data_IF_843545566313
#
_entry.id   IF_843545566313
#
_cell.length_a   1.000
_cell.length_b   1.000
_cell.length_c   1.000
_cell.angle_alpha   90.00
_cell.angle_beta   90.00
_cell.angle_gamma   90.00
#
_symmetry.space_group_name_H-M   'P 1'
#
loop_
_entity.id
_entity.type
_entity.pdbx_description
1 polymer ?
#
# COMPACT_ATOMS: atom_id res chain seq x y z
N UNK A 1 11.06 -42.24 -6.03
CA UNK A 1 11.58 -40.87 -6.43
C UNK A 1 11.09 -39.32 -6.31
N UNK A 2 10.16 -38.50 -5.17
CA UNK A 2 9.44 -37.58 -4.90
C UNK A 2 9.68 -38.30 -3.31
N UNK A 3 10.02 -36.49 -2.52
CA UNK A 3 10.17 -36.22 -1.25
C UNK A 3 8.64 -36.32 -0.85
N UNK A 4 7.70 -35.42 -1.42
CA UNK A 4 6.54 -35.20 -0.85
C UNK A 4 5.67 -35.26 -2.23
N UNK A 5 3.74 -35.13 -1.92
CA UNK A 5 2.90 -35.19 -3.19
C UNK A 5 1.96 -33.85 -2.12
N UNK A 6 1.68 -33.26 -3.16
CA UNK A 6 0.60 -32.36 -3.10
C UNK A 6 -1.10 -32.69 -3.94
N UNK A 7 -1.90 -32.67 -3.07
CA UNK A 7 -2.93 -33.14 -3.86
C UNK A 7 -4.01 -32.12 -3.48
N UNK A 8 -5.22 -32.37 -4.82
CA UNK A 8 -5.76 -30.50 -4.77
C UNK A 8 -7.42 -31.19 -4.97
N UNK A 9 -8.30 -30.33 -4.61
CA UNK A 9 -9.37 -30.39 -4.93
C UNK A 9 -9.96 -30.82 -6.81
N UNK A 10 -10.56 -30.53 -6.93
CA UNK A 10 -11.51 -30.59 -8.29
C UNK A 10 -11.47 -29.39 -9.04
N UNK A 11 -11.50 -29.19 -10.12
CA UNK A 11 -12.35 -28.19 -10.35
C UNK A 11 -13.75 -27.95 -10.67
N UNK A 12 -14.31 -27.04 -10.24
CA UNK A 12 -15.88 -27.48 -10.64
C UNK A 12 -16.21 -25.79 -11.30
N UNK A 13 -17.70 -25.93 -12.20
CA UNK A 13 -18.61 -24.33 -11.87
C UNK A 13 -18.44 -23.64 -10.93
N UNK A 14 -19.23 -22.35 -11.29
CA UNK A 14 -19.78 -21.90 -10.50
C UNK A 14 -20.76 -22.06 -9.14
N UNK A 15 -21.69 -23.03 -9.47
CA UNK A 15 -22.72 -23.56 -8.73
C UNK A 15 -22.02 -24.98 -7.96
N UNK A 16 -20.74 -25.24 -8.41
CA UNK A 16 -20.02 -26.72 -8.02
C UNK A 16 -20.15 -27.64 -8.33
N UNK A 17 -20.56 -27.67 -9.42
CA UNK A 17 -21.21 -28.99 -10.56
C UNK A 17 -20.10 -29.58 -11.17
N UNK A 18 -19.51 -30.57 -11.35
CA UNK A 18 -18.58 -31.11 -12.12
C UNK A 18 -18.95 -30.63 -13.66
N UNK A 19 -18.02 -30.13 -13.59
CA UNK A 19 -17.75 -29.45 -15.38
C UNK A 19 -17.76 -30.79 -16.24
N UNK A 20 -18.71 -30.85 -17.66
CA UNK A 20 -18.62 -31.74 -18.43
C UNK A 20 -19.41 -31.30 -19.92
N UNK A 21 -19.08 -31.98 -21.24
CA UNK A 21 -19.33 -31.00 -22.17
C UNK A 21 -20.85 -31.92 -22.67
N UNK A 22 -21.23 -32.48 -21.86
CA UNK A 22 -22.31 -33.03 -22.20
C UNK A 22 -23.62 -31.95 -21.36
N UNK A 23 -23.27 -31.08 -19.93
CA UNK A 23 -24.11 -30.27 -19.41
C UNK A 23 -23.78 -29.39 -20.01
N UNK A 24 -22.68 -28.96 -21.02
CA UNK A 24 -22.78 -27.40 -21.27
C UNK A 24 -21.87 -26.38 -20.32
N UNK A 25 -21.58 -26.89 -19.41
CA UNK A 25 -20.98 -25.76 -17.80
C UNK A 25 -19.74 -25.90 -18.25
N UNK A 26 -18.56 -26.64 -19.31
CA UNK A 26 -17.28 -26.35 -19.37
C UNK A 26 -17.02 -24.74 -19.50
N UNK A 27 -15.94 -24.74 -18.94
CA UNK A 27 -15.13 -23.18 -19.27
C UNK A 27 -13.75 -23.33 -19.16
N UNK A 28 -13.78 -23.06 -20.51
CA UNK A 28 -12.21 -23.30 -21.77
C UNK A 28 -11.22 -22.59 -21.02
N UNK A 29 -10.26 -23.06 -20.42
CA UNK A 29 -8.64 -22.19 -20.40
C UNK A 29 -8.27 -20.87 -21.67
N UNK A 30 -8.52 -21.52 -22.61
CA UNK A 30 -8.64 -20.92 -24.26
C UNK A 30 -9.53 -19.62 -23.83
N UNK A 31 -10.93 -20.26 -23.56
CA UNK A 31 -12.17 -18.86 -23.12
C UNK A 31 -11.39 -17.81 -22.38
N UNK A 32 -10.93 -18.12 -21.53
CA UNK A 32 -10.39 -17.39 -20.34
C UNK A 32 -8.76 -16.72 -20.77
N UNK A 33 -7.86 -17.07 -20.90
CA UNK A 33 -7.12 -16.60 -22.30
C UNK A 33 -7.08 -15.62 -22.91
N UNK A 34 -8.33 -15.61 -23.76
CA UNK A 34 -8.51 -14.62 -24.01
C UNK A 34 -9.43 -13.12 -23.78
N UNK A 35 -9.96 -13.54 -22.81
CA UNK A 35 -10.69 -12.21 -22.56
C UNK A 35 -10.00 -11.78 -21.13
N UNK A 36 -9.19 -12.64 -20.42
CA UNK A 36 -8.34 -12.20 -18.77
C UNK A 36 -6.76 -12.18 -19.40
N UNK A 37 -6.24 -13.07 -20.28
CA UNK A 37 -5.13 -13.84 -20.07
C UNK A 37 -4.71 -14.21 -18.51
N UNK A 38 -3.08 -14.73 -19.17
CA UNK A 38 -3.04 -15.66 -18.06
C UNK A 38 -3.22 -15.16 -16.70
N UNK A 39 -2.66 -13.97 -16.25
CA UNK A 39 -2.07 -14.02 -15.06
C UNK A 39 -3.44 -13.99 -14.25
N UNK A 40 -4.40 -13.47 -15.06
CA UNK A 40 -6.25 -13.72 -14.06
C UNK A 40 -6.00 -15.31 -14.07
N UNK A 41 -5.87 -16.21 -14.72
CA UNK A 41 -6.37 -17.49 -14.16
C UNK A 41 -4.84 -17.91 -13.32
N UNK A 42 -3.88 -17.17 -13.66
CA UNK A 42 -2.86 -17.93 -11.77
C UNK A 42 -3.51 -16.97 -10.64
N UNK A 43 -3.82 -15.89 -10.89
CA UNK A 43 -4.43 -14.96 -9.39
C UNK A 43 -5.43 -16.10 -8.95
N UNK A 44 -6.60 -16.91 -9.66
CA UNK A 44 -7.51 -17.75 -9.41
C UNK A 44 -7.22 -18.80 -8.89
N UNK A 45 -6.10 -19.50 -9.64
CA UNK A 45 -5.43 -21.06 -8.89
C UNK A 45 -5.03 -20.13 -7.33
N UNK A 46 -3.65 -19.19 -7.38
CA UNK A 46 -3.02 -18.64 -5.94
C UNK A 46 -4.53 -18.64 -5.20
N UNK A 47 -5.32 -17.56 -5.35
CA UNK A 47 -5.96 -16.95 -4.78
C UNK A 47 -6.66 -18.09 -4.12
N UNK A 48 -7.30 -19.24 -4.46
CA UNK A 48 -8.08 -20.25 -4.15
C UNK A 48 -7.22 -20.99 -2.98
N UNK A 49 -8.21 -21.58 -2.45
CA UNK A 49 -7.89 -23.03 -1.41
C UNK A 49 -7.61 -24.20 -2.12
N UNK A 50 -6.77 -24.78 -2.70
CA UNK A 50 -6.79 -25.54 -3.43
C UNK A 50 -7.01 -27.15 -2.81
N UNK A 51 -7.26 -27.22 -1.27
CA UNK A 51 -7.05 -28.37 -0.97
C UNK A 51 -9.29 -28.63 -0.86
N UNK A 52 -9.64 -27.51 -0.97
CA UNK A 52 -10.98 -27.88 -1.69
C UNK A 52 -11.13 -27.86 -2.84
N UNK A 53 -12.19 -27.90 -3.10
CA UNK A 53 -13.18 -28.23 -4.93
C UNK A 53 -12.95 -26.53 -5.22
N UNK A 54 -12.22 -26.06 -6.64
CA UNK A 54 -12.36 -24.62 -7.08
C UNK A 54 -13.50 -24.65 -7.84
N UNK A 55 -13.86 -23.68 -7.22
CA UNK A 55 -15.04 -23.07 -8.16
C UNK A 55 -14.68 -21.86 -9.04
N UNK A 56 -15.12 -22.43 -10.20
CA UNK A 56 -15.04 -20.90 -11.94
C UNK A 56 -16.05 -20.72 -12.28
N UNK A 57 -15.75 -19.42 -12.54
CA UNK A 57 -17.44 -18.67 -13.36
C UNK A 57 -16.47 -17.53 -13.61
N UNK A 58 -17.19 -16.87 -14.63
CA UNK A 58 -16.51 -15.52 -15.59
C UNK A 58 -16.85 -14.63 -14.27
N UNK A 59 -18.05 -14.17 -13.90
CA UNK A 59 -18.26 -13.75 -11.90
C UNK A 59 -16.53 -13.64 -10.85
N UNK A 60 -16.59 -14.75 -10.74
CA UNK A 60 -15.47 -14.94 -10.13
C UNK A 60 -14.18 -14.83 -11.15
N UNK A 61 -13.78 -14.55 -12.50
CA UNK A 61 -12.71 -14.44 -12.60
C UNK A 61 -12.67 -12.90 -12.42
N UNK A 62 -13.95 -12.19 -12.83
CA UNK A 62 -13.74 -10.56 -13.10
C UNK A 62 -13.69 -10.00 -11.48
N UNK A 63 -13.94 -10.40 -10.69
CA UNK A 63 -13.37 -10.41 -9.10
C UNK A 63 -11.86 -10.32 -9.08
N UNK A 64 -11.12 -11.48 -9.43
CA UNK A 64 -9.71 -11.44 -9.80
C UNK A 64 -9.21 -10.52 -10.70
N UNK A 65 -9.94 -10.12 -11.60
CA UNK A 65 -9.56 -9.47 -12.61
C UNK A 65 -9.22 -7.72 -11.82
N UNK A 66 -10.23 -7.39 -10.80
CA UNK A 66 -10.13 -6.34 -10.29
C UNK A 66 -9.26 -6.00 -8.97
N UNK A 67 -9.16 -7.20 -8.58
CA UNK A 67 -7.96 -7.86 -7.53
C UNK A 67 -6.46 -7.93 -8.62
N UNK A 68 -6.32 -7.59 -9.05
CA UNK A 68 -5.30 -7.78 -10.42
C UNK A 68 -5.40 -6.46 -10.70
N UNK A 69 -5.96 -5.40 -10.58
CA UNK A 69 -6.28 -4.24 -11.57
C UNK A 69 -5.42 -3.31 -10.30
N UNK A 70 -5.72 -3.44 -9.00
CA UNK A 70 -5.00 -3.09 -7.47
C UNK A 70 -3.62 -3.33 -7.57
N UNK A 71 -3.01 -4.25 -7.45
CA UNK A 71 -1.93 -4.89 -7.76
C UNK A 71 -0.80 -3.87 -8.87
N UNK A 72 -1.91 -3.56 -10.23
CA UNK A 72 -0.91 -3.34 -11.34
C UNK A 72 -0.28 -1.91 -10.85
N UNK A 73 -1.74 -1.33 -10.49
CA UNK A 73 -1.75 -0.01 -10.27
C UNK A 73 -0.74 0.78 -9.30
N UNK A 74 -0.64 -0.39 -8.12
CA UNK A 74 0.61 0.02 -7.36
C UNK A 74 1.77 -0.20 -8.21
N UNK A 75 2.27 -1.20 -8.81
CA UNK A 75 3.28 -1.06 -10.02
C UNK A 75 3.34 -0.07 -10.57
N UNK A 76 2.28 0.58 -11.44
CA UNK A 76 2.25 1.69 -12.13
C UNK A 76 3.06 2.96 -11.30
N UNK A 77 2.38 2.99 -10.26
CA UNK A 77 2.81 4.08 -9.18
C UNK A 77 4.37 4.21 -8.88
N UNK A 78 4.81 2.83 -8.45
CA UNK A 78 6.44 2.52 -8.07
C UNK A 78 7.11 3.21 -9.50
N UNK A 79 6.86 2.28 -10.67
CA UNK A 79 7.40 2.86 -11.74
C UNK A 79 7.44 4.17 -12.22
N UNK A 80 6.26 4.88 -12.34
CA UNK A 80 6.00 6.21 -12.54
C UNK A 80 6.60 7.49 -11.84
N UNK A 81 7.07 6.59 -10.60
CA UNK A 81 8.17 8.21 -9.46
C UNK A 81 9.65 7.60 -9.98
N UNK A 82 9.94 6.55 -10.42
CA UNK A 82 11.34 6.39 -10.65
C UNK A 82 11.88 6.74 -12.01
N UNK A 83 12.62 7.55 -11.89
CA UNK A 83 13.25 8.10 -13.25
C UNK A 83 14.27 7.52 -13.90
N UNK A 84 15.50 7.05 -12.79
CA UNK A 84 16.90 6.10 -12.96
C UNK A 84 16.07 4.41 -12.93
N UNK A 85 16.17 3.98 -13.66
CA UNK A 85 15.39 2.74 -13.31
C UNK A 85 16.75 1.36 -12.75
N UNK A 86 17.75 1.86 -13.03
CA UNK A 86 18.89 1.10 -12.85
C UNK A 86 19.77 1.21 -11.24
N UNK A 87 19.41 0.30 -10.63
CA UNK A 87 20.03 0.19 -9.28
C UNK A 87 20.06 -1.30 -8.90
N UNK A 88 21.20 -2.01 -8.91
CA UNK A 88 20.99 -3.21 -8.47
C UNK A 88 21.43 -2.86 -6.62
N UNK A 89 20.56 -3.28 -5.99
CA UNK A 89 20.10 -3.12 -4.59
C UNK A 89 20.95 -3.83 -3.71
N UNK A 90 22.00 -3.47 -3.11
CA UNK A 90 22.61 -4.19 -2.13
C UNK A 90 21.69 -3.96 -0.70
N UNK A 91 21.07 -4.45 -0.25
CA UNK A 91 19.71 -3.84 1.00
C UNK A 91 20.95 -4.18 2.10
N UNK A 92 22.02 -4.75 2.25
CA UNK A 92 22.73 -5.37 3.19
C UNK A 92 23.40 -3.92 3.68
N UNK A 93 24.30 -3.12 2.56
CA UNK A 93 24.81 -1.66 2.91
C UNK A 93 23.91 -0.62 2.38
N UNK A 94 22.22 -0.93 2.58
CA UNK A 94 21.61 0.32 2.80
C UNK A 94 21.74 1.17 4.07
N UNK A 95 22.32 2.40 4.03
CA UNK A 95 22.33 2.85 5.20
C UNK A 95 21.10 4.13 5.77
N UNK A 96 20.03 3.58 6.71
CA UNK A 96 18.56 4.17 7.03
C UNK A 96 18.42 5.13 8.16
N UNK A 97 19.85 4.99 8.67
CA UNK A 97 20.16 6.11 10.01
C UNK A 97 19.50 7.19 10.00
N UNK A 98 19.39 8.01 8.96
CA UNK A 98 18.75 9.40 8.65
C UNK A 98 17.37 9.22 7.61
N UNK A 99 16.77 8.10 7.25
CA UNK A 99 15.73 8.03 6.85
C UNK A 99 14.56 8.61 7.80
N UNK A 100 13.75 9.32 7.24
CA UNK A 100 12.26 9.34 8.04
C UNK A 100 11.59 8.53 8.16
N UNK A 101 11.18 8.65 9.37
CA UNK A 101 11.04 7.37 10.42
C UNK A 101 9.69 6.61 9.52
N UNK A 102 8.29 7.52 8.77
CA UNK A 102 8.02 6.12 8.05
C UNK A 102 8.32 5.57 6.94
N UNK A 103 9.53 5.57 6.59
CA UNK A 103 9.97 4.82 5.77
C UNK A 103 10.65 3.75 6.29
N UNK A 104 11.44 4.28 7.37
CA UNK A 104 11.87 3.01 8.19
C UNK A 104 11.04 1.89 9.23
N UNK A 105 9.85 2.11 9.18
CA UNK A 105 8.48 1.63 9.58
C UNK A 105 8.18 0.78 8.78
N UNK A 106 8.06 1.43 7.34
CA UNK A 106 7.76 0.36 6.06
C UNK A 106 8.34 -0.80 5.54
N UNK A 107 9.91 -0.11 5.87
CA UNK A 107 10.85 -1.59 6.03
C UNK A 107 10.59 -2.28 6.74
N UNK A 108 10.29 -2.08 8.23
CA UNK A 108 9.95 -2.88 9.22
C UNK A 108 8.97 -3.57 8.80
N UNK A 109 8.18 -3.22 7.65
CA UNK A 109 7.00 -4.08 7.58
C UNK A 109 6.82 -5.26 6.07
N UNK A 110 8.00 -4.83 5.31
CA UNK A 110 8.74 -5.29 4.58
C UNK A 110 9.54 -6.74 4.92
N UNK A 111 9.94 -6.53 6.06
CA UNK A 111 10.60 -7.50 6.61
C UNK A 111 9.94 -8.54 7.24
N UNK A 112 8.35 -8.16 7.88
CA UNK A 112 7.60 -9.02 8.78
C UNK A 112 7.08 -10.01 7.74
N UNK A 113 6.93 -9.15 6.56
CA UNK A 113 5.78 -9.86 5.40
C UNK A 113 6.45 -10.88 4.75
N UNK A 114 8.05 -10.35 4.66
CA UNK A 114 8.55 -11.72 3.99
C UNK A 114 8.83 -12.82 4.46
N UNK A 115 9.13 -12.68 5.86
CA UNK A 115 9.07 -14.12 6.68
C UNK A 115 7.73 -14.33 6.61
N UNK A 116 6.53 -14.29 6.61
CA UNK A 116 4.98 -14.46 6.17
C UNK A 116 5.45 -15.48 4.61
N UNK A 117 5.66 -14.73 3.90
CA UNK A 117 5.50 -15.07 2.43
C UNK A 117 6.61 -16.36 2.18
N UNK A 118 7.87 -16.39 2.69
CA UNK A 118 8.86 -17.22 2.88
C UNK A 118 8.19 -18.60 3.45
N UNK A 119 7.24 -18.50 4.37
CA UNK A 119 6.67 -19.75 5.19
C UNK A 119 5.59 -19.96 4.24
N UNK A 120 4.66 -19.49 3.47
CA UNK A 120 3.52 -19.66 3.10
C UNK A 120 4.55 -20.96 1.86
N UNK A 121 4.89 -19.88 1.01
CA UNK A 121 6.06 -20.86 0.16
C UNK A 121 6.27 -21.81 0.18
N UNK A 122 6.98 -22.22 1.79
CA UNK A 122 7.63 -23.44 2.24
C UNK A 122 6.28 -24.48 2.62
N UNK A 123 4.94 -23.92 3.21
CA UNK A 123 3.52 -24.43 3.10
C UNK A 123 3.11 -25.02 2.22
N UNK A 124 2.97 -24.28 1.22
CA UNK A 124 2.31 -24.62 0.02
C UNK A 124 1.21 -23.51 -0.08
N UNK A 125 1.06 -22.66 0.88
CA UNK A 125 -0.29 -21.52 1.41
C UNK A 125 -0.65 -20.63 0.34
N UNK A 126 -0.65 -20.93 -0.80
CA UNK A 126 -0.83 -19.72 -1.94
C UNK A 126 -1.85 -18.72 -1.69
N UNK A 127 -2.70 -18.99 -1.31
CA UNK A 127 -3.97 -18.13 -0.81
C UNK A 127 -3.83 -17.39 0.01
N UNK A 128 -3.25 -17.86 1.35
CA UNK A 128 -2.81 -17.07 2.36
C UNK A 128 -1.28 -15.78 1.47
N UNK A 129 -0.89 -16.09 1.06
CA UNK A 129 0.11 -15.23 0.52
C UNK A 129 0.19 -14.36 -0.84
N UNK A 130 -1.27 -14.86 -1.65
CA UNK A 130 -1.60 -13.78 -2.51
C UNK A 130 -2.69 -12.88 -1.82
N UNK A 131 -2.99 -13.08 -0.63
CA UNK A 131 -3.83 -12.33 0.44
C UNK A 131 -2.85 -11.45 1.15
N UNK A 132 -1.80 -11.66 1.49
CA UNK A 132 -0.55 -11.04 2.15
C UNK A 132 -0.44 -9.96 1.00
N UNK A 133 -0.29 -10.40 0.15
CA UNK A 133 0.44 -9.46 -1.27
C UNK A 133 -0.11 -8.35 -1.35
N UNK A 134 -1.81 -9.07 -1.39
CA UNK A 134 -3.13 -8.17 -2.31
C UNK A 134 -3.27 -6.45 -1.19
N UNK A 135 -3.06 -7.23 0.63
CA UNK A 135 -3.44 -6.19 1.34
C UNK A 135 -2.22 -5.14 1.31
N UNK A 136 -1.14 -6.01 1.31
CA UNK A 136 0.60 -4.84 1.63
C UNK A 136 0.24 -3.35 0.24
N UNK A 137 -0.04 -4.52 -0.73
CA UNK A 137 -0.18 -3.25 -2.10
C UNK A 137 -1.19 -2.07 -2.05
N UNK A 138 -2.52 -3.01 -1.48
CA UNK A 138 -4.06 -1.72 -1.68
C UNK A 138 -4.40 -1.43 0.05
N UNK A 139 -3.24 -1.67 1.31
CA UNK A 139 -3.60 -0.83 2.14
C UNK A 139 -2.35 -0.37 2.78
N UNK A 140 -1.36 -1.06 2.71
CA UNK A 140 -0.07 -0.33 3.58
C UNK A 140 0.53 0.38 2.19
N UNK A 141 0.65 0.24 0.95
CA UNK A 141 1.41 0.65 0.00
C UNK A 141 0.41 2.21 -0.58
N UNK A 142 -0.48 1.62 -1.12
CA UNK A 142 -1.67 2.49 -1.77
C UNK A 142 -1.87 3.45 -1.14
N UNK A 143 -3.36 2.78 -0.02
CA UNK A 143 -4.02 3.51 1.09
C UNK A 143 -3.25 4.52 2.30
N UNK A 144 -1.63 3.89 2.19
CA UNK A 144 -1.36 4.51 3.99
C UNK A 144 -0.02 5.25 3.26
N UNK A 145 1.17 4.65 2.60
CA UNK A 145 2.24 5.19 2.09
C UNK A 145 2.57 6.23 0.85
N UNK A 146 1.34 5.25 -0.14
CA UNK A 146 1.67 6.61 -1.28
C UNK A 146 0.99 7.98 -0.91
N UNK A 147 -0.78 7.47 -0.57
CA UNK A 147 -1.19 8.55 0.04
C UNK A 147 -0.68 9.28 0.82
N UNK A 148 0.11 9.02 1.99
CA UNK A 148 1.63 10.24 2.56
C UNK A 148 2.14 11.07 1.68
N UNK A 149 3.00 10.39 0.97
CA UNK A 149 4.02 10.50 0.12
C UNK A 149 4.08 11.30 -1.41
N UNK A 150 2.72 10.69 -1.12
CA UNK A 150 2.70 11.53 -2.92
C UNK A 150 2.53 13.27 -2.78
N UNK A 151 2.69 13.75 -1.88
CA UNK A 151 2.44 15.27 -2.07
C UNK A 151 4.09 15.50 -2.02
N UNK A 152 5.19 14.89 -1.21
CA UNK A 152 6.98 14.74 -0.77
C UNK A 152 6.99 14.73 -2.24
N UNK A 153 6.51 13.22 -3.02
CA UNK A 153 7.13 13.00 -4.53
C UNK A 153 6.88 13.82 -5.34
N UNK A 154 5.88 14.79 -5.28
CA UNK A 154 5.38 15.45 -6.01
C UNK A 154 5.72 17.37 -6.40
N UNK A 155 5.85 17.49 -4.98
CA UNK A 155 5.86 19.02 -4.71
C UNK A 155 7.40 19.11 -3.89
N UNK A 156 8.58 18.34 -3.14
CA UNK A 156 9.30 18.74 -2.51
C UNK A 156 9.88 19.05 -3.64
N UNK A 157 11.33 19.38 -3.59
CA UNK A 157 12.64 19.58 -4.54
C UNK A 157 13.69 18.36 -4.56
N UNK A 158 14.25 18.17 -5.50
CA UNK A 158 14.95 16.72 -5.74
C UNK A 158 15.84 16.67 -5.07
N UNK A 159 16.76 17.53 -4.50
CA UNK A 159 17.56 17.48 -3.25
C UNK A 159 17.21 17.03 -1.82
N UNK A 160 15.59 17.23 -1.51
CA UNK A 160 14.88 17.16 -0.12
C UNK A 160 15.15 15.49 0.12
N UNK A 161 16.01 15.45 1.06
CA UNK A 161 16.10 13.98 2.10
C UNK A 161 15.02 13.36 1.95
N UNK A 162 14.35 13.81 2.17
CA UNK A 162 12.75 12.79 2.76
C UNK A 162 12.32 12.54 1.02
N UNK A 163 12.34 13.49 -0.12
CA UNK A 163 12.25 12.62 -1.17
C UNK A 163 12.92 11.96 -1.66
N UNK A 164 14.37 11.81 -1.30
CA UNK A 164 15.64 10.53 -2.13
C UNK A 164 15.38 9.75 -1.10
N UNK A 165 14.67 9.57 -0.04
CA UNK A 165 14.81 8.78 0.76
C UNK A 165 13.35 7.65 0.66
N UNK A 166 12.12 8.61 -0.02
CA UNK A 166 10.95 7.92 -0.32
C UNK A 166 11.30 7.22 -2.03
N UNK A 167 12.02 8.12 -2.56
CA UNK A 167 12.08 7.63 -4.07
C UNK A 167 13.14 5.73 -3.73
N UNK A 168 14.07 6.01 -2.90
CA UNK A 168 14.69 4.59 -2.51
C UNK A 168 14.01 3.90 -2.00
N UNK A 169 13.15 3.87 -1.11
CA UNK A 169 12.41 3.05 -0.48
C UNK A 169 10.94 2.44 -1.73
N UNK A 170 10.49 3.39 -2.36
CA UNK A 170 9.82 3.03 -4.13
C UNK A 170 10.60 1.99 -4.80
N UNK A 171 12.04 1.90 -4.75
CA UNK A 171 13.07 1.46 -5.69
C UNK A 171 13.04 -0.20 -5.20
N UNK A 172 13.39 -0.07 -4.04
CA UNK A 172 13.32 -1.18 -2.82
C UNK A 172 12.23 -1.94 -2.87
N UNK A 173 10.89 -1.63 -2.93
CA UNK A 173 9.66 -2.05 -2.41
C UNK A 173 9.63 -2.66 -4.10
N UNK A 174 9.58 -2.29 -5.40
CA UNK A 174 9.48 -2.88 -6.70
C UNK A 174 10.11 -3.82 -7.04
N UNK A 175 11.41 -3.76 -6.58
CA UNK A 175 12.32 -5.20 -6.99
C UNK A 175 11.78 -6.11 -5.97
N UNK A 176 11.53 -5.95 -4.78
CA UNK A 176 11.56 -7.08 -3.66
C UNK A 176 9.42 -7.62 -4.27
N UNK A 177 8.54 -6.45 -4.75
CA UNK A 177 6.95 -7.24 -4.76
C UNK A 177 7.67 -8.02 -6.37
N UNK A 178 8.11 -7.77 -7.22
CA UNK A 178 8.39 -7.80 -8.16
C UNK A 178 8.67 -9.47 -8.67
N UNK A 179 10.10 -10.02 -7.51
CA UNK A 179 10.68 -10.94 -7.14
C UNK A 179 9.50 -11.58 -6.27
N UNK A 180 8.44 -11.57 -5.57
CA UNK A 180 7.26 -11.75 -4.54
C UNK A 180 6.11 -12.22 -5.75
N UNK A 181 6.09 -11.63 -6.71
CA UNK A 181 4.72 -11.53 -7.36
C UNK A 181 5.06 -12.97 -8.74
N UNK A 182 6.38 -12.65 -9.39
CA UNK A 182 7.18 -13.65 -9.99
C UNK A 182 5.97 -14.48 -10.70
N UNK A 183 6.24 -15.87 -9.15
CA UNK A 183 5.53 -16.76 -9.13
C UNK A 183 3.96 -16.59 -9.91
N UNK A 184 3.21 -15.56 -9.74
CA UNK A 184 2.33 -15.44 -9.48
C UNK A 184 1.59 -14.89 -10.97
N UNK A 185 1.47 -13.48 -11.02
CA UNK A 185 1.37 -12.78 -11.93
C UNK A 185 2.60 -13.02 -13.06
N UNK A 186 3.34 -13.86 -13.50
CA UNK A 186 4.73 -14.35 -14.36
C UNK A 186 4.44 -13.61 -15.66
N UNK A 187 3.66 -13.09 -16.15
CA UNK A 187 3.49 -12.05 -17.50
C UNK A 187 3.81 -10.61 -16.89
N UNK A 188 2.43 -10.05 -16.34
CA UNK A 188 2.99 -8.42 -15.89
C UNK A 188 4.37 -8.25 -15.26
N UNK A 189 5.03 -9.53 -14.29
CA UNK A 189 6.20 -9.09 -13.55
C UNK A 189 7.18 -9.04 -14.33
N UNK A 190 7.37 -10.23 -15.48
CA UNK A 190 8.74 -10.12 -16.48
C UNK A 190 8.57 -9.24 -17.38
N UNK A 191 7.36 -8.24 -17.71
CA UNK A 191 7.46 -6.78 -18.51
C UNK A 191 7.71 -6.34 -17.92
N UNK A 192 7.28 -5.69 -16.68
CA UNK A 192 8.16 -4.41 -15.78
C UNK A 192 9.50 -4.96 -15.82
N UNK A 193 9.69 -5.93 -15.72
CA UNK A 193 11.53 -6.43 -15.08
C UNK A 193 12.18 -6.07 -16.43
N UNK A 194 11.68 -6.44 -17.52
CA UNK A 194 12.28 -6.24 -19.00
C UNK A 194 12.44 -4.78 -19.14
N UNK A 195 11.00 -3.91 -18.95
CA UNK A 195 11.06 -2.34 -18.90
C UNK A 195 12.63 -2.19 -18.22
N UNK A 196 12.65 -2.40 -17.54
CA UNK A 196 14.03 -1.50 -16.08
C UNK A 196 15.07 -2.09 -16.28
N UNK A 197 15.43 -3.25 -17.14
CA UNK A 197 16.46 -3.91 -17.32
C UNK A 197 16.83 -3.64 -18.72
N UNK A 198 15.99 -2.93 -19.35
CA UNK A 198 16.09 -3.09 -20.94
C UNK A 198 15.64 -4.74 -22.00
N UNK A 199 14.79 -5.16 -21.72
CA UNK A 199 15.08 -6.58 -21.87
C UNK A 199 16.54 -7.75 -21.68
N UNK A 200 17.28 -7.21 -20.85
CA UNK A 200 18.60 -8.02 -20.38
C UNK A 200 18.77 -9.10 -19.87
N UNK A 201 17.69 -9.38 -18.95
CA UNK A 201 17.43 -10.30 -17.41
C UNK A 201 15.60 -10.49 -17.72
N UNK A 202 15.69 -11.84 -17.08
CA UNK A 202 14.22 -12.22 -16.84
C UNK A 202 14.03 -12.51 -15.16
N UNK A 203 12.97 -12.10 -14.90
CA UNK A 203 12.51 -11.85 -13.47
C UNK A 203 12.72 -13.72 -12.90
N UNK A 204 12.37 -14.10 -13.70
CA UNK A 204 12.37 -15.79 -13.72
C UNK A 204 13.90 -16.66 -13.36
N UNK A 205 14.90 -15.84 -13.61
CA UNK A 205 16.41 -16.13 -13.09
C UNK A 205 16.51 -15.91 -12.20
N UNK A 206 15.58 -14.22 -10.96
CA UNK A 206 15.85 -14.21 -9.94
C UNK A 206 15.65 -15.00 -8.79
N UNK A 207 16.32 -15.04 -7.76
CA UNK A 207 15.51 -15.07 -6.40
C UNK A 207 15.24 -14.40 -5.65
N UNK A 208 14.40 -14.75 -4.80
CA UNK A 208 13.78 -14.10 -3.69
C UNK A 208 14.97 -13.10 -2.76
N UNK A 209 15.02 -11.32 -2.82
CA UNK A 209 15.67 -11.00 -2.13
C UNK A 209 16.08 -11.32 -0.70
N UNK A 210 16.86 -10.76 -0.30
CA UNK A 210 18.07 -11.04 1.32
C UNK A 210 17.51 -9.76 1.66
N UNK A 211 16.15 -10.02 2.23
CA UNK A 211 15.96 -9.00 3.13
C UNK A 211 16.52 -8.85 4.54
N UNK A 212 17.28 -7.46 5.20
CA UNK A 212 18.11 -7.27 6.14
C UNK A 212 17.23 -7.38 7.48
N UNK A 213 17.64 -8.06 8.47
CA UNK A 213 17.19 -8.36 9.78
C UNK A 213 17.35 -6.96 10.35
N UNK A 214 18.43 -6.10 10.37
CA UNK A 214 18.25 -4.92 10.80
C UNK A 214 17.22 -3.68 10.71
N UNK A 215 16.30 -4.45 9.39
CA UNK A 215 15.17 -3.31 9.16
C UNK A 215 14.24 -4.11 10.17
N UNK A 216 13.90 -4.86 10.97
CA UNK A 216 13.17 -5.59 12.22
C UNK A 216 13.05 -4.29 13.51
N UNK A 217 12.15 -3.19 13.70
CA UNK A 217 12.08 -2.15 14.89
C UNK A 217 10.78 -2.37 15.09
N UNK A 218 10.41 -3.39 16.41
CA UNK A 218 9.20 -3.50 17.21
C UNK A 218 8.60 -2.79 17.84
N UNK A 219 9.62 -1.53 18.26
CA UNK A 219 9.59 -0.63 19.16
C UNK A 219 8.23 0.51 18.01
N UNK A 220 9.17 0.75 16.88
CA UNK A 220 8.96 1.61 15.69
C UNK A 220 7.01 1.02 15.46
N UNK A 221 7.64 -0.41 15.12
CA UNK A 221 6.35 -0.79 14.83
C UNK A 221 4.82 -0.78 15.76
N UNK A 222 4.98 -1.16 17.35
CA UNK A 222 4.13 -0.54 18.02
C UNK A 222 4.01 0.98 18.22
N UNK A 223 4.58 1.67 18.06
CA UNK A 223 4.04 3.03 17.79
C UNK A 223 3.41 3.21 16.76
N UNK A 224 3.53 2.73 15.32
CA UNK A 224 2.94 3.27 14.28
C UNK A 224 1.37 2.51 14.03
N UNK A 225 1.00 1.64 15.05
CA UNK A 225 -0.12 0.53 14.93
C UNK A 225 -0.67 1.77 15.85
N UNK A 226 -0.45 2.35 17.33
CA UNK A 226 -1.07 3.18 17.84
C UNK A 226 -0.88 4.76 16.53
N UNK A 227 -0.45 5.36 16.09
CA UNK A 227 -0.50 6.60 15.09
C UNK A 227 -1.09 6.00 13.39
N UNK A 228 -1.74 4.83 13.54
CA UNK A 228 -3.03 4.56 12.59
C UNK A 228 -4.17 4.75 13.18
N UNK A 229 -4.40 4.50 14.22
CA UNK A 229 -5.65 4.79 15.51
C UNK A 229 -5.79 5.98 15.26
N UNK A 230 -4.68 6.81 15.32
CA UNK A 230 -5.26 8.42 15.07
C UNK A 230 -5.56 9.03 14.01
N UNK A 231 -4.79 8.50 13.08
CA UNK A 231 -5.00 8.56 11.59
C UNK A 231 -6.39 8.34 11.24
N UNK A 232 -6.80 7.06 11.73
CA UNK A 232 -8.23 6.61 11.30
C UNK A 232 -9.44 7.62 11.93
N UNK A 233 -9.51 7.90 13.05
CA UNK A 233 -10.04 8.64 13.92
C UNK A 233 -10.32 10.10 13.00
N UNK A 234 -8.90 10.33 12.31
CA UNK A 234 -8.79 11.96 11.69
C UNK A 234 -9.62 11.58 10.42
N UNK A 235 -9.58 10.37 9.59
CA UNK A 235 -10.01 10.23 7.97
C UNK A 235 -11.47 10.07 8.16
N UNK A 236 -12.21 9.39 9.27
CA UNK A 236 -13.57 9.32 9.12
C UNK A 236 -14.30 10.46 9.47
N UNK A 237 -13.41 11.48 10.93
CA UNK A 237 -14.02 12.47 11.03
C UNK A 237 -14.04 13.66 9.51
N UNK A 238 -12.94 13.36 8.59
CA UNK A 238 -13.20 14.16 7.56
C UNK A 238 -13.68 13.45 6.49
N UNK A 239 -14.43 12.20 6.40
CA UNK A 239 -15.63 11.61 5.64
C UNK A 239 -16.53 11.95 5.87
N UNK A 240 -17.43 12.11 7.13
CA UNK A 240 -18.18 12.76 7.16
C UNK A 240 -18.57 14.41 7.39
N UNK A 241 -17.71 14.99 7.02
CA UNK A 241 -17.83 16.41 6.48
C UNK A 241 -17.48 16.73 5.29
N UNK A 242 -17.11 15.90 4.23
CA UNK A 242 -16.94 15.19 2.81
C UNK A 242 -18.42 14.98 2.30
N UNK A 243 -18.95 13.93 2.79
CA UNK A 243 -20.41 13.49 2.68
C UNK A 243 -21.52 14.46 2.70
N UNK A 244 -21.36 15.34 4.10
CA UNK A 244 -22.03 16.46 4.21
C UNK A 244 -21.85 17.47 3.03
N UNK A 245 -20.77 17.64 2.70
CA UNK A 245 -20.57 18.07 1.57
C UNK A 245 -20.50 19.82 1.56
N UNK A 246 -19.73 19.86 2.92
CA UNK A 246 -18.67 21.03 4.21
C UNK A 246 -17.40 20.99 3.50
N UNK A 247 -17.15 20.09 3.14
CA UNK A 247 -15.86 19.78 2.24
C UNK A 247 -15.86 19.03 0.88
N UNK A 248 -14.95 19.54 0.32
CA UNK A 248 -14.51 18.89 -1.23
C UNK A 248 -13.09 17.88 -1.47
N UNK A 249 -12.03 18.32 -0.62
CA UNK A 249 -11.26 17.05 -0.47
C UNK A 249 -10.79 17.64 1.05
N UNK A 250 -9.82 16.40 1.30
CA UNK A 250 -9.32 16.36 3.30
C UNK A 250 -8.41 17.68 2.92
N UNK A 251 -7.41 18.10 1.73
CA UNK A 251 -6.49 18.88 1.34
C UNK A 251 -7.25 20.63 2.04
N UNK A 252 -8.82 20.76 2.30
CA UNK A 252 -9.21 21.64 2.81
C UNK A 252 -10.14 21.75 4.19
N UNK A 253 -9.20 20.69 4.85
CA UNK A 253 -9.21 20.78 6.35
C UNK A 253 -8.38 21.08 7.11
N UNK A 254 -8.28 21.94 8.41
CA UNK A 254 -8.12 22.36 9.70
C UNK A 254 -8.17 21.45 10.96
N UNK A 255 -7.35 20.46 11.02
CA UNK A 255 -7.68 19.75 12.09
C UNK A 255 -7.18 20.19 13.53
N UNK A 256 -8.02 20.14 14.37
CA UNK A 256 -7.46 20.40 15.62
C UNK A 256 -7.94 18.78 16.65
N UNK A 257 -6.62 17.92 16.64
CA UNK A 257 -6.64 16.79 17.42
C UNK A 257 -6.51 16.40 18.73
N UNK A 258 -7.16 16.09 19.48
CA UNK A 258 -7.43 15.89 20.93
C UNK A 258 -7.09 14.71 21.11
N UNK A 259 -6.08 14.77 21.90
CA UNK A 259 -5.24 12.98 22.74
C UNK A 259 -5.40 12.91 24.10
N UNK A 260 -5.04 11.78 24.45
CA UNK A 260 -5.01 11.30 25.72
C UNK A 260 -3.08 11.41 25.43
N UNK A 261 -2.69 11.41 26.62
CA UNK A 261 -1.03 11.45 26.80
C UNK A 261 -0.34 10.87 26.39
N UNK A 262 -0.85 9.33 25.92
CA UNK A 262 -0.48 8.45 25.56
C UNK A 262 -0.04 8.62 23.94
N UNK A 263 -1.05 9.39 23.26
CA UNK A 263 -0.97 9.14 22.06
C UNK A 263 -0.50 10.76 21.51
N UNK A 264 -0.32 11.89 22.57
CA UNK A 264 0.27 13.10 22.16
C UNK A 264 0.98 12.71 22.18
N UNK A 265 1.83 11.77 23.45
CA UNK A 265 3.68 11.73 23.47
C UNK A 265 3.90 11.27 21.80
N UNK A 266 3.19 10.63 21.36
CA UNK A 266 3.90 9.37 20.16
C UNK A 266 3.60 10.49 18.77
N UNK A 267 3.11 11.89 19.14
CA UNK A 267 2.87 12.69 17.71
C UNK A 267 3.88 13.91 17.80
N UNK A 268 4.50 14.08 18.60
CA UNK A 268 5.22 15.41 19.04
C UNK A 268 6.26 15.90 17.94
N UNK A 269 6.89 15.14 17.68
CA UNK A 269 7.68 15.26 16.13
C UNK A 269 7.28 14.75 14.79
N UNK A 270 5.80 15.03 15.02
CA UNK A 270 5.51 14.56 13.45
C UNK A 270 4.67 15.54 12.95
N UNK A 271 4.92 16.21 11.15
CA UNK A 271 4.03 16.97 10.70
C UNK A 271 2.52 15.94 10.78
N UNK A 272 2.00 16.71 11.61
CA UNK A 272 0.33 16.21 11.49
C UNK A 272 -0.75 16.29 10.01
N UNK A 273 0.01 17.63 9.92
CA UNK A 273 -0.67 18.11 8.05
C UNK A 273 -0.29 17.07 7.14
N UNK A 274 0.79 16.71 7.09
CA UNK A 274 1.18 15.64 6.23
C UNK A 274 0.60 14.33 6.26
N UNK A 275 0.64 13.87 7.71
CA UNK A 275 0.33 12.52 8.24
C UNK A 275 -0.99 12.35 8.10
N UNK A 276 -1.79 13.77 8.21
CA UNK A 276 -3.40 13.37 7.96
C UNK A 276 -4.09 14.35 6.50
N UNK A 277 -2.82 14.52 5.96
CA UNK A 277 -3.43 14.73 4.09
C UNK A 277 -4.14 16.22 4.21
N UNK A 278 -4.03 16.97 5.18
CA UNK A 278 -5.16 18.33 5.42
C UNK A 278 -3.81 19.65 5.06
N UNK A 279 -4.74 20.57 5.22
CA UNK A 279 -3.85 21.77 5.38
C UNK A 279 -3.15 22.12 6.01
N UNK A 280 -3.79 22.03 7.32
CA UNK A 280 -3.30 22.32 9.21
C UNK A 280 -3.83 21.08 9.89
N UNK A 281 -3.01 20.85 10.73
CA UNK A 281 -3.80 19.77 11.49
C UNK A 281 -2.40 20.24 13.19
N UNK A 282 -3.26 20.36 13.92
CA UNK A 282 -2.53 20.58 15.51
C UNK A 282 -3.13 19.57 16.30
N UNK A 283 -2.29 18.89 17.21
CA UNK A 283 -2.49 17.72 18.47
C UNK A 283 -2.56 18.90 19.52
N UNK A 284 -3.25 18.52 20.66
CA UNK A 284 -4.04 19.18 22.02
C UNK A 284 -4.14 17.99 22.64
N UNK A 285 -3.91 18.59 24.13
CA UNK A 285 -3.91 17.41 25.03
C UNK A 285 -6.02 17.41 25.21
N UNK A 286 -6.32 16.18 25.20
CA UNK A 286 -7.93 15.91 25.78
C UNK A 286 -7.94 16.18 27.07
N UNK A 287 -9.14 17.05 27.50
CA UNK A 287 -9.61 17.87 28.93
C UNK A 287 -10.33 17.87 29.05
N UNK A 288 -11.50 17.06 28.61
CA UNK A 288 -12.83 16.77 28.66
C UNK A 288 -13.31 18.66 28.32
N UNK A 289 -13.36 18.59 26.73
CA UNK A 289 -13.88 19.59 26.30
C UNK A 289 -14.98 20.12 25.82
N UNK A 290 -15.99 20.70 27.17
CA UNK A 290 -17.49 20.27 27.24
C UNK A 290 -17.98 21.11 26.24
N UNK A 291 -17.66 22.15 25.26
CA UNK A 291 -18.39 23.43 24.71
C UNK A 291 -17.62 23.12 23.28
N UNK A 292 -16.88 21.98 22.77
CA UNK A 292 -17.05 21.78 21.62
C UNK A 292 -17.52 20.47 21.31
N UNK A 293 -18.05 20.33 20.12
CA UNK A 293 -19.05 19.23 19.47
C UNK A 293 -17.45 18.52 18.90
N UNK A 294 -16.90 17.14 19.10
CA UNK A 294 -15.82 16.79 18.98
C UNK A 294 -16.52 15.28 18.34
N UNK A 295 -15.75 15.41 16.92
CA UNK A 295 -15.90 13.70 16.71
C UNK A 295 -15.56 12.66 17.31
N UNK A 296 -15.66 11.13 17.74
CA UNK A 296 -14.80 10.18 17.74
C UNK A 296 -15.22 9.16 17.57
N UNK A 297 -14.65 7.86 17.92
CA UNK A 297 -15.33 6.73 17.09
C UNK A 297 -15.40 5.84 18.49
N UNK A 298 -16.50 5.02 18.44
CA UNK A 298 -16.73 4.12 19.85
C UNK A 298 -15.71 3.18 20.23
N UNK A 299 -15.27 2.47 19.08
CA UNK A 299 -13.76 1.62 19.36
C UNK A 299 -12.46 1.82 19.63
N UNK A 300 -12.35 3.27 19.37
CA UNK A 300 -11.43 4.09 19.58
C UNK A 300 -11.45 5.39 20.49
N UNK A 301 -10.88 4.69 21.82
CA UNK A 301 -11.12 6.15 22.84
C UNK A 301 -9.70 6.97 23.33
N UNK A 302 -9.87 7.87 23.74
CA UNK A 302 -9.05 8.99 23.72
C UNK A 302 -7.92 9.67 22.73
N UNK A 303 -8.87 9.81 21.47
CA UNK A 303 -8.65 10.50 20.35
C UNK A 303 -10.04 11.38 19.93
N UNK A 304 -10.14 12.37 19.82
CA UNK A 304 -11.16 13.47 19.59
C UNK A 304 -10.62 14.62 18.31
N UNK A 305 -11.50 14.69 17.46
CA UNK A 305 -11.19 15.34 16.60
C UNK A 305 -12.43 16.53 15.78
N UNK A 306 -11.30 17.84 16.34
CA UNK A 306 -12.57 18.70 15.62
C UNK A 306 -11.84 19.16 14.24
N UNK A 307 -12.64 19.14 13.16
CA UNK A 307 -12.40 19.64 11.57
C UNK A 307 -13.73 20.36 11.18
N UNK A 308 -12.73 21.77 10.53
CA UNK A 308 -12.62 22.95 10.27
C UNK A 308 -12.42 23.18 9.16
N UNK A 309 -13.16 23.98 7.98
CA UNK A 309 -12.58 24.23 6.67
C UNK A 309 -11.51 25.47 6.62
N UNK A 310 -10.21 24.88 5.93
CA UNK A 310 -8.87 25.96 6.30
C UNK A 310 -9.29 27.20 5.69
N UNK A 311 -8.90 28.22 6.40
CA UNK A 311 -8.71 29.37 5.70
C UNK A 311 -7.36 29.67 4.92
N UNK A 312 -8.03 30.57 3.90
CA UNK A 312 -6.68 31.01 2.94
C UNK A 312 -7.29 30.31 1.24
N UNK A 313 -5.97 30.58 0.54
CA UNK A 313 -6.12 30.15 -0.77
C UNK A 313 -5.70 28.82 -1.13
N UNK A 314 -5.85 28.24 -2.26
CA UNK A 314 -5.69 26.69 -3.15
C UNK A 314 -4.37 27.19 -3.31
N UNK A 315 -3.57 26.78 -2.92
CA UNK A 315 -1.79 26.32 -3.66
C UNK A 315 -1.85 25.65 -5.59
N UNK A 316 -1.62 26.45 -6.18
CA UNK A 316 -1.96 25.69 -7.35
C UNK A 316 -1.11 24.27 -7.98
N UNK A 317 -0.13 24.08 -7.06
CA UNK A 317 0.97 23.27 -7.12
C UNK A 317 0.61 21.75 -6.25
N UNK A 318 0.35 22.71 -4.83
CA UNK A 318 0.32 21.24 -3.59
C UNK A 318 -0.98 21.05 -3.20
N UNK A 319 -1.62 21.93 -3.73
CA UNK A 319 -3.52 22.29 -3.36
C UNK A 319 -3.77 22.22 -1.94
N UNK A 320 -2.68 22.96 -1.16
CA UNK A 320 -3.29 22.92 0.68
C UNK A 320 -3.62 24.31 0.62
N UNK A 321 -4.75 24.28 0.92
CA UNK A 321 -5.14 26.02 1.71
C UNK A 321 -4.57 26.29 2.46
N UNK A 322 -3.45 27.88 2.14
CA UNK A 322 -2.73 28.68 2.73
C UNK A 322 -3.07 29.77 2.64
N UNK A 323 -2.67 30.78 3.66
CA UNK A 323 -3.25 32.36 4.33
C UNK A 323 -2.28 33.34 3.41
N UNK A 324 -1.23 32.86 3.29
CA UNK A 324 -0.37 33.88 2.37
C UNK A 324 0.37 32.59 1.52
N UNK A 325 1.73 32.72 0.84
CA UNK A 325 2.19 32.48 -0.29
C UNK A 325 2.69 31.21 0.21
N UNK A 326 3.18 29.85 -0.96
CA UNK A 326 3.34 28.69 -0.48
C UNK A 326 4.66 28.92 -0.53
N UNK A 327 5.72 28.93 0.15
CA UNK A 327 7.01 29.37 0.32
C UNK A 327 7.96 27.63 -0.26
N UNK A 328 7.05 26.87 0.25
CA UNK A 328 8.11 25.47 -0.12
C UNK A 328 7.88 25.07 -1.79
N UNK A 329 6.27 25.72 -2.50
CA UNK A 329 6.12 25.25 -3.78
C UNK A 329 7.32 26.53 -4.41
N UNK A 330 7.26 27.89 -3.71
CA UNK A 330 7.95 28.37 -4.25
C UNK A 330 9.61 28.03 -4.85
N UNK A 331 10.35 27.76 -3.98
CA UNK A 331 11.32 27.30 -3.64
C UNK A 331 12.06 25.78 -4.27
N UNK A 332 11.03 24.91 -4.53
CA UNK A 332 10.85 23.74 -5.36
C UNK A 332 10.73 24.09 -6.81
N UNK A 333 10.02 25.28 -7.53
CA UNK A 333 10.25 25.83 -8.93
C UNK A 333 11.74 26.79 -9.23
N UNK A 334 12.35 26.64 -8.40
CA UNK A 334 14.00 26.88 -8.41
C UNK A 334 14.84 26.18 -8.39
N UNK A 335 14.65 24.89 -8.29
CA UNK A 335 15.37 23.54 -8.38
C UNK A 335 15.11 22.62 -9.37
#
# INVERSE_FOLDING_TARGET
PYESVLSHGFVVDGKGLKMSKSTGNVISPDDILKKYGADILRIWASASDYAEDLRIDFSILDQHAESYRKVRNTFRFLLGNLQDKKTDLNFSNLEISNWPELEVYMLHQIYQLDKKIKNYFKEYSFHRLYKELLQFCSQDLSAFYFDIRKDVLYCEPVNSETRKASIQFINITLDILLRWFAPIISFTTEEIYKIIYNNEKSIHLENFSSIPEKWLNKDLGNKWDQLKLVRQVCNVAIEEKRTNKELGSSLEADLEIFLEKKYLDLVKNMDLSEFCITSKANAKILNGQKNLKLFKLENIQGIEVLVKKAVGNKCPRCWKIIEKSCDRCKNAKIA
#
